data_IF_414679295691
#
_entry.id   IF_414679295691
#
_cell.length_a   1.000
_cell.length_b   1.000
_cell.length_c   1.000
_cell.angle_alpha   90.00
_cell.angle_beta   90.00
_cell.angle_gamma   90.00
#
_symmetry.space_group_name_H-M   'P 1'
#
loop_
_entity.id
_entity.type
_entity.pdbx_description
1 polymer ?
#
# COMPACT_ATOMS: atom_id res chain seq x y z
N UNK A 1 48.74 8.76 -47.30
CA UNK A 1 49.49 8.64 -46.09
C UNK A 1 49.00 7.83 -45.02
N UNK A 2 50.03 7.16 -44.70
CA UNK A 2 50.16 6.12 -43.68
C UNK A 2 49.88 6.76 -42.15
N UNK A 3 48.94 7.18 -41.60
CA UNK A 3 48.91 7.49 -40.07
C UNK A 3 49.38 6.81 -39.49
N UNK A 4 50.55 7.15 -38.04
CA UNK A 4 51.14 6.41 -37.41
C UNK A 4 50.78 5.53 -36.34
N UNK A 5 50.89 4.06 -36.26
CA UNK A 5 49.93 3.60 -35.25
C UNK A 5 49.42 4.03 -33.89
N UNK A 6 50.31 4.72 -33.20
CA UNK A 6 50.07 5.44 -31.95
C UNK A 6 49.05 6.29 -31.83
N UNK A 7 48.59 7.28 -33.37
CA UNK A 7 48.06 7.93 -33.33
C UNK A 7 46.39 7.56 -33.89
N UNK A 8 46.46 6.39 -34.43
CA UNK A 8 45.24 5.37 -34.53
C UNK A 8 44.56 5.13 -32.87
N UNK A 9 45.33 4.32 -32.41
CA UNK A 9 45.23 3.99 -31.13
C UNK A 9 44.26 5.19 -29.89
N UNK A 10 45.30 6.05 -29.94
CA UNK A 10 44.68 7.70 -29.31
C UNK A 10 43.51 7.86 -29.39
N UNK A 11 42.71 8.12 -31.25
CA UNK A 11 41.60 7.95 -31.31
C UNK A 11 40.53 7.31 -31.46
N UNK A 12 40.94 5.82 -31.23
CA UNK A 12 40.03 4.72 -30.33
C UNK A 12 39.52 4.86 -29.04
N UNK A 13 40.28 4.96 -28.42
CA UNK A 13 40.28 5.42 -27.16
C UNK A 13 38.94 6.45 -26.90
N UNK A 14 39.52 7.73 -27.46
CA UNK A 14 38.74 9.25 -27.93
C UNK A 14 37.39 8.60 -28.10
N UNK A 15 37.37 7.81 -28.79
CA UNK A 15 35.66 7.62 -29.60
C UNK A 15 35.06 6.99 -28.29
N UNK A 16 35.92 5.69 -27.99
CA UNK A 16 35.38 4.58 -26.85
C UNK A 16 34.95 5.30 -25.71
N UNK A 17 35.83 6.29 -25.65
CA UNK A 17 35.24 7.16 -24.53
C UNK A 17 34.22 7.87 -24.32
N UNK A 18 33.98 8.86 -25.28
CA UNK A 18 32.65 9.45 -25.62
C UNK A 18 31.63 8.68 -25.87
N UNK A 19 31.41 7.27 -26.54
CA UNK A 19 30.47 6.33 -26.43
C UNK A 19 29.94 6.06 -25.25
N UNK A 20 30.61 6.04 -24.12
CA UNK A 20 30.76 5.56 -22.67
C UNK A 20 30.20 6.71 -22.32
N UNK A 21 30.20 8.31 -22.75
CA UNK A 21 29.98 8.98 -22.08
C UNK A 21 28.56 9.01 -22.43
N UNK A 22 28.33 9.39 -23.72
CA UNK A 22 26.93 9.02 -24.44
C UNK A 22 25.74 7.91 -23.70
N UNK A 23 26.41 6.82 -23.34
CA UNK A 23 25.46 5.83 -23.19
C UNK A 23 25.40 6.03 -21.26
N UNK A 24 26.43 6.85 -20.73
CA UNK A 24 25.89 7.27 -19.56
C UNK A 24 24.88 8.34 -19.46
N UNK A 25 24.94 9.14 -20.48
CA UNK A 25 23.80 10.25 -20.70
C UNK A 25 22.59 9.60 -20.85
N UNK A 26 22.66 8.73 -21.87
CA UNK A 26 21.72 7.51 -21.66
C UNK A 26 20.91 6.97 -21.42
N UNK A 27 21.20 6.26 -19.69
CA UNK A 27 21.34 5.82 -18.23
C UNK A 27 20.75 6.84 -17.64
N UNK A 28 20.71 8.19 -18.16
CA UNK A 28 20.15 8.91 -17.32
C UNK A 28 18.69 10.07 -16.92
N UNK A 29 18.04 8.73 -17.90
CA UNK A 29 16.70 9.37 -18.24
C UNK A 29 15.66 8.98 -17.19
N UNK A 30 15.89 8.88 -16.11
CA UNK A 30 14.21 8.89 -15.18
C UNK A 30 14.24 10.31 -14.43
N UNK A 31 13.61 11.67 -15.56
CA UNK A 31 13.47 12.47 -14.59
C UNK A 31 12.04 11.71 -13.62
N UNK A 32 11.93 12.87 -12.49
CA UNK A 32 10.93 12.01 -11.49
C UNK A 32 9.94 13.08 -12.71
N UNK A 33 8.98 12.09 -12.89
CA UNK A 33 7.87 12.35 -13.41
C UNK A 33 6.68 13.58 -12.42
N UNK A 34 6.81 14.47 -12.79
CA UNK A 34 6.20 15.83 -11.89
C UNK A 34 5.00 16.02 -13.15
N UNK A 35 4.35 15.43 -13.58
CA UNK A 35 3.14 15.82 -14.39
C UNK A 35 1.96 16.13 -13.15
N UNK A 36 1.93 17.56 -12.85
CA UNK A 36 1.17 18.22 -12.68
C UNK A 36 -0.14 18.60 -13.12
N UNK A 37 -1.07 17.32 -13.02
CA UNK A 37 -2.80 16.92 -13.35
C UNK A 37 -2.81 15.86 -12.52
N UNK A 38 -2.17 16.05 -10.93
CA UNK A 38 -2.17 14.70 -10.55
C UNK A 38 -3.57 14.02 -10.19
N UNK A 39 -3.56 12.75 -11.07
CA UNK A 39 -4.69 11.50 -10.91
C UNK A 39 -3.75 10.97 -9.84
N UNK A 40 -4.91 10.84 -8.77
CA UNK A 40 -4.86 10.37 -7.05
C UNK A 40 -4.84 8.27 -7.79
N UNK A 41 -3.34 8.21 -7.47
CA UNK A 41 -3.47 6.85 -7.38
C UNK A 41 -2.87 5.89 -6.26
N UNK A 42 -2.75 4.43 -6.67
CA UNK A 42 -1.69 3.40 -5.50
C UNK A 42 -0.16 3.98 -5.24
N UNK A 43 0.54 4.15 -4.08
CA UNK A 43 1.75 4.36 -4.10
C UNK A 43 2.87 3.42 -5.11
N UNK A 44 4.03 3.83 -5.42
CA UNK A 44 4.75 3.48 -5.73
C UNK A 44 5.56 1.86 -4.93
N UNK A 45 5.66 0.92 -5.62
CA UNK A 45 6.31 -0.27 -4.64
C UNK A 45 5.58 -1.70 -4.57
N UNK A 46 5.69 -2.69 -3.96
CA UNK A 46 5.11 -3.99 -3.70
C UNK A 46 4.30 -3.56 -2.48
N UNK A 47 3.07 -3.83 -3.39
CA UNK A 47 1.83 -3.58 -2.96
C UNK A 47 1.37 -4.89 -2.47
N UNK A 48 0.58 -5.54 -1.07
CA UNK A 48 -0.04 -7.17 -0.48
C UNK A 48 -1.42 -7.01 -1.10
N UNK A 49 -1.82 -7.97 -2.03
CA UNK A 49 -2.96 -8.00 -2.87
C UNK A 49 -4.29 -9.03 -1.74
N UNK A 50 -5.43 -8.72 -1.39
CA UNK A 50 -6.04 -9.75 -0.60
C UNK A 50 -6.22 -11.24 -2.18
N UNK A 51 -6.65 -11.45 -3.11
CA UNK A 51 -6.40 -12.05 -3.89
C UNK A 51 -5.15 -13.33 -3.97
N UNK A 52 -3.84 -13.00 -3.73
CA UNK A 52 -2.78 -13.60 -3.37
C UNK A 52 -2.70 -14.73 -2.51
N UNK A 53 -3.51 -13.45 -1.53
CA UNK A 53 -3.21 -14.29 0.26
C UNK A 53 -4.28 -14.63 0.93
N UNK A 54 -3.86 -15.35 1.96
CA UNK A 54 -5.07 -15.59 3.39
C UNK A 54 -5.49 -14.83 4.16
N UNK A 55 -6.47 -14.07 3.70
CA UNK A 55 -7.20 -13.22 4.44
C UNK A 55 -8.52 -13.65 4.88
N UNK A 56 -8.77 -14.96 4.99
CA UNK A 56 -10.23 -15.17 5.02
C UNK A 56 -10.14 -15.20 6.91
N UNK A 57 -11.31 -14.60 7.52
CA UNK A 57 -11.47 -14.30 8.89
C UNK A 57 -10.73 -15.40 9.70
N UNK A 58 -11.06 -16.69 9.89
CA UNK A 58 -10.50 -17.96 10.94
C UNK A 58 -9.70 -18.57 10.20
N UNK A 59 -8.33 -17.61 9.42
CA UNK A 59 -7.22 -18.83 9.08
C UNK A 59 -6.53 -18.77 9.66
N UNK A 60 -5.76 -19.80 10.47
CA UNK A 60 -4.71 -20.05 11.07
C UNK A 60 -3.93 -19.84 10.88
N UNK A 61 -2.80 -19.39 9.57
CA UNK A 61 -1.69 -19.00 8.80
C UNK A 61 -2.24 -17.65 7.85
N UNK A 62 -2.94 -17.11 8.85
CA UNK A 62 -3.21 -15.79 8.32
C UNK A 62 -1.93 -14.77 7.52
N UNK A 63 -2.22 -13.91 6.41
CA UNK A 63 -1.54 -13.16 5.77
C UNK A 63 -1.36 -11.68 6.57
N UNK A 64 -2.11 -11.38 7.48
CA UNK A 64 -2.60 -10.21 8.25
C UNK A 64 -0.89 -10.06 9.03
N UNK A 65 -1.01 -8.70 9.41
CA UNK A 65 0.11 -8.38 10.48
C UNK A 65 -0.59 -8.17 11.48
N UNK A 66 -0.13 -8.04 12.73
CA UNK A 66 -0.36 -7.54 14.27
C UNK A 66 -1.06 -5.89 13.77
N UNK A 67 -2.21 -6.01 13.78
CA UNK A 67 -2.54 -4.71 13.36
C UNK A 67 -4.39 -4.48 14.09
N UNK A 68 -5.37 -3.43 14.22
CA UNK A 68 -6.54 -3.21 14.53
C UNK A 68 -6.68 -2.57 13.88
N UNK A 69 -8.36 -2.34 13.72
CA UNK A 69 -9.28 -1.02 13.42
C UNK A 69 -9.43 -0.50 14.77
N UNK A 70 -9.23 0.83 15.21
CA UNK A 70 -9.52 0.89 16.72
C UNK A 70 -10.25 2.30 16.44
N UNK A 71 -11.19 1.92 17.42
CA UNK A 71 -12.11 3.49 17.64
C UNK A 71 -12.87 3.56 18.69
N UNK A 72 -12.65 4.83 19.46
CA UNK A 72 -13.08 5.22 20.96
C UNK A 72 -14.14 5.94 20.90
N UNK A 73 -15.20 4.93 21.52
CA UNK A 73 -16.95 5.78 20.81
C UNK A 73 -17.56 5.22 22.04
N UNK A 74 -18.51 6.20 22.20
CA UNK A 74 -19.74 5.53 23.03
C UNK A 74 -21.22 4.98 22.38
N UNK A 75 -21.68 4.47 23.55
CA UNK A 75 -23.28 3.48 23.21
C UNK A 75 -23.86 4.21 22.16
N UNK A 76 -24.23 5.38 22.64
CA UNK A 76 -25.18 6.20 21.76
C UNK A 76 -24.84 6.69 20.32
N UNK A 77 -23.65 6.75 20.15
CA UNK A 77 -22.91 6.84 18.82
C UNK A 77 -23.29 5.44 17.62
N UNK A 78 -23.88 4.64 18.09
CA UNK A 78 -23.95 3.37 17.45
C UNK A 78 -24.38 3.19 16.15
N UNK A 79 -25.25 3.95 15.77
CA UNK A 79 -26.20 4.13 14.56
C UNK A 79 -24.91 4.51 13.31
N UNK A 80 -24.22 6.15 13.57
CA UNK A 80 -23.26 7.06 13.47
C UNK A 80 -21.88 5.93 12.88
N UNK A 81 -21.34 5.46 14.37
CA UNK A 81 -20.84 4.00 13.75
C UNK A 81 -20.45 2.92 12.95
N UNK A 82 -21.70 2.47 12.90
CA UNK A 82 -22.52 1.39 12.03
C UNK A 82 -21.61 1.76 10.69
N UNK A 83 -22.54 3.04 10.35
CA UNK A 83 -22.71 3.86 9.18
C UNK A 83 -21.10 3.82 8.42
N UNK A 84 -20.08 4.17 9.62
CA UNK A 84 -18.59 4.21 9.31
C UNK A 84 -17.88 2.89 8.52
N UNK A 85 -18.53 1.79 9.99
CA UNK A 85 -18.01 0.33 9.46
C UNK A 85 -18.54 -0.14 8.27
N UNK A 86 -19.96 0.09 7.83
CA UNK A 86 -20.24 -0.09 6.28
C UNK A 86 -19.17 0.41 5.24
N UNK A 87 -18.80 1.98 5.30
CA UNK A 87 -18.45 2.29 4.60
C UNK A 87 -16.82 1.70 4.09
N UNK A 88 -16.04 1.50 5.12
CA UNK A 88 -14.84 1.03 6.01
C UNK A 88 -14.68 -0.24 4.88
N UNK A 89 -15.99 -1.12 5.22
CA UNK A 89 -15.96 -2.59 5.19
C UNK A 89 -15.97 -2.68 3.69
N UNK A 90 -17.12 -1.84 2.87
CA UNK A 90 -17.13 -1.88 1.68
C UNK A 90 -16.56 -1.58 0.57
N UNK A 91 -15.23 -1.25 1.06
CA UNK A 91 -14.22 -0.24 0.17
C UNK A 91 -13.00 -0.89 0.41
N UNK A 92 -12.94 -1.74 1.47
CA UNK A 92 -11.22 -2.05 2.31
C UNK A 92 -11.83 -3.60 2.98
N UNK A 93 -12.09 -3.69 3.77
CA UNK A 93 -11.82 -4.28 5.45
C UNK A 93 -12.55 -5.68 4.71
N UNK A 94 -13.80 -5.59 3.94
CA UNK A 94 -14.27 -7.16 3.51
C UNK A 94 -13.50 -8.31 2.64
N UNK A 95 -12.36 -7.61 2.33
CA UNK A 95 -11.19 -8.45 1.59
C UNK A 95 -10.08 -8.37 2.73
N UNK A 96 -9.49 -7.97 3.88
CA UNK A 96 -8.61 -8.34 4.60
C UNK A 96 -9.11 -8.71 5.77
N UNK A 97 -10.08 -8.21 6.05
CA UNK A 97 -10.87 -8.64 7.10
C UNK A 97 -9.94 -8.80 8.73
N UNK A 98 -9.37 -7.52 8.96
CA UNK A 98 -8.02 -7.01 10.31
C UNK A 98 -9.58 -6.60 11.14
N UNK A 99 -9.12 -7.42 11.94
CA UNK A 99 -10.38 -6.76 13.15
C UNK A 99 -10.35 -5.37 14.47
N UNK A 100 -11.52 -5.40 14.70
CA UNK A 100 -12.11 -3.69 14.87
C UNK A 100 -12.01 -4.33 16.35
N UNK A 101 -11.31 -3.51 17.01
CA UNK A 101 -11.21 -2.96 18.39
C UNK A 101 -12.22 -2.02 18.90
N UNK A 102 -12.78 -1.57 19.98
CA UNK A 102 -13.64 -0.78 20.15
C UNK A 102 -12.81 0.07 21.68
N UNK A 103 -13.67 0.84 22.04
CA UNK A 103 -12.94 1.46 23.53
C UNK A 103 -14.15 2.36 24.03
N UNK A 104 -14.37 2.18 25.45
CA UNK A 104 -15.27 3.24 25.77
C UNK A 104 -14.84 3.48 27.43
N UNK A 105 -15.01 4.54 28.04
CA UNK A 105 -14.79 4.95 29.75
C UNK A 105 -16.58 3.94 30.37
N UNK A 106 -17.82 3.44 29.60
CA UNK A 106 -18.27 2.55 29.79
C UNK A 106 -18.47 1.07 29.39
N UNK A 107 -19.28 0.61 29.69
CA UNK A 107 -19.07 -1.27 29.40
C UNK A 107 -20.40 -1.10 27.97
N UNK A 108 -20.01 -1.82 26.95
CA UNK A 108 -20.76 -1.72 25.95
C UNK A 108 -22.05 -2.11 26.04
N UNK A 109 -22.85 -1.85 25.63
CA UNK A 109 -23.91 -2.52 25.26
C UNK A 109 -24.56 -3.59 24.60
N UNK A 110 -25.10 -4.67 24.95
CA UNK A 110 -25.36 -6.01 23.70
C UNK A 110 -25.57 -5.83 22.42
N UNK A 111 -26.69 -4.20 22.49
CA UNK A 111 -27.01 -3.87 21.34
C UNK A 111 -25.44 -3.44 20.33
N UNK A 112 -24.99 -2.44 20.90
CA UNK A 112 -23.84 -2.32 20.15
C UNK A 112 -22.67 -3.36 19.65
N UNK A 113 -22.91 -4.26 20.86
CA UNK A 113 -21.89 -5.80 20.27
C UNK A 113 -22.51 -6.47 19.17
N UNK A 114 -23.60 -6.69 19.35
CA UNK A 114 -24.52 -7.07 17.74
C UNK A 114 -24.18 -6.55 16.62
N UNK A 115 -24.32 -5.61 16.81
CA UNK A 115 -25.07 -4.50 15.55
C UNK A 115 -23.96 -4.32 15.14
N UNK A 116 -22.55 -4.02 15.57
CA UNK A 116 -20.79 -3.45 15.02
C UNK A 116 -20.83 -5.26 14.78
N UNK A 117 -20.73 -6.02 15.65
CA UNK A 117 -20.17 -8.02 14.91
C UNK A 117 -21.11 -7.81 13.41
N UNK A 118 -22.87 -7.62 13.25
CA UNK A 118 -23.05 -7.79 11.96
C UNK A 118 -22.81 -7.33 10.60
N UNK A 119 -21.79 -6.33 11.28
CA UNK A 119 -21.28 -4.98 9.64
C UNK A 119 -20.20 -5.78 9.34
N UNK A 120 -19.24 -6.27 9.92
CA UNK A 120 -18.22 -7.44 9.39
C UNK A 120 -17.86 -9.19 9.98
N UNK A 121 -17.27 -9.67 8.92
CA UNK A 121 -16.88 -10.95 8.80
C UNK A 121 -15.91 -11.27 10.01
N UNK A 122 -14.89 -10.23 10.11
CA UNK A 122 -13.95 -9.96 11.02
C UNK A 122 -14.44 -9.95 12.44
N UNK A 123 -13.37 -10.40 13.79
CA UNK A 123 -13.23 -10.24 15.19
C UNK A 123 -13.51 -9.29 15.26
N UNK A 124 -14.81 -8.68 16.40
CA UNK A 124 -14.73 -7.65 17.42
C UNK A 124 -14.48 -7.58 18.79
N UNK A 125 -13.74 -6.53 19.34
CA UNK A 125 -13.14 -6.72 20.39
C UNK A 125 -13.88 -5.39 21.39
N UNK A 126 -14.22 -5.48 22.36
CA UNK A 126 -15.08 -4.22 23.51
C UNK A 126 -14.45 -4.01 24.76
#
# INVERSE_FOLDING_TARGET
MAIARPIRLLGAVGILGVLLVLYRLSQTSQLPSITGTTATGEPEGILWRAEDHDYAPDSENSARINATLLSLVRNEELSELVTTMKQLERTWNHKFNYPWTFLNDKPFTEEFKRKTQEVTKARCYY
#
